data_IF_471674330064
#
_entry.id   IF_471674330064
#
_cell.length_a   1.000
_cell.length_b   1.000
_cell.length_c   1.000
_cell.angle_alpha   90.00
_cell.angle_beta   90.00
_cell.angle_gamma   90.00
#
_symmetry.space_group_name_H-M   'P 1'
#
loop_
_entity.id
_entity.type
_entity.pdbx_description
1 polymer ?
#
# COMPACT_ATOMS: atom_id res chain seq x y z
N UNK A 1 -10.11 -8.06 -9.71
CA UNK A 1 -8.93 -8.61 -10.57
C UNK A 1 -9.14 -10.42 -10.57
N UNK A 2 -8.34 -10.71 -10.72
CA UNK A 2 -8.21 -12.73 -10.71
C UNK A 2 -8.54 -13.28 -9.51
N UNK A 3 -8.04 -12.71 -8.53
CA UNK A 3 -8.12 -13.12 -7.05
C UNK A 3 -9.32 -12.53 -5.96
N UNK A 4 -10.29 -11.75 -7.19
CA UNK A 4 -11.60 -11.68 -6.84
C UNK A 4 -11.62 -10.58 -5.65
N UNK A 5 -10.78 -9.59 -5.14
CA UNK A 5 -11.01 -8.24 -5.16
C UNK A 5 -11.34 -7.06 -6.01
N UNK A 6 -11.83 -5.99 -6.03
CA UNK A 6 -13.16 -5.52 -6.00
C UNK A 6 -11.94 -3.90 -5.97
N UNK A 7 -11.64 -3.13 -6.78
CA UNK A 7 -11.47 -1.52 -6.75
C UNK A 7 -12.29 -0.29 -7.20
N UNK A 8 -12.75 0.42 -6.71
CA UNK A 8 -13.60 1.64 -6.99
C UNK A 8 -12.77 2.64 -7.04
N UNK A 9 -12.27 3.53 -8.03
CA UNK A 9 -11.75 4.83 -8.81
C UNK A 9 -13.01 5.59 -8.71
N UNK A 10 -12.85 7.05 -8.49
CA UNK A 10 -13.86 7.92 -8.03
C UNK A 10 -13.22 9.25 -8.31
N UNK A 11 -13.93 10.29 -8.64
CA UNK A 11 -13.59 11.44 -8.58
C UNK A 11 -14.05 12.19 -7.03
N UNK A 12 -13.19 13.06 -6.58
CA UNK A 12 -13.63 13.77 -4.93
C UNK A 12 -13.45 14.80 -5.07
N UNK A 13 -14.98 15.86 -4.73
CA UNK A 13 -14.44 16.86 -4.54
C UNK A 13 -15.55 17.76 -3.03
N UNK A 14 -15.02 18.85 -2.57
CA UNK A 14 -15.38 19.22 -1.57
C UNK A 14 -15.35 20.97 -1.04
N UNK A 15 -16.07 21.42 -1.58
CA UNK A 15 -16.95 22.88 -1.40
C UNK A 15 -16.35 23.45 -0.16
N UNK A 16 -16.59 22.28 0.89
CA UNK A 16 -16.48 23.06 2.28
C UNK A 16 -15.57 22.53 3.36
N UNK A 17 -15.09 23.26 4.11
CA UNK A 17 -13.73 23.31 4.41
C UNK A 17 -13.85 21.33 5.37
N UNK A 18 -12.20 20.76 5.18
CA UNK A 18 -11.29 21.12 3.94
C UNK A 18 -11.35 21.02 3.07
N UNK A 19 -11.62 22.03 2.47
CA UNK A 19 -11.75 22.26 0.64
C UNK A 19 -10.84 21.53 -0.02
N UNK A 20 -11.56 20.36 -1.14
CA UNK A 20 -10.76 19.52 -1.85
C UNK A 20 -11.48 19.71 -3.10
N UNK A 21 -10.49 20.44 -4.13
CA UNK A 21 -10.87 20.33 -5.42
C UNK A 21 -11.08 19.46 -6.12
N UNK A 22 -11.49 18.75 -7.34
CA UNK A 22 -12.10 17.90 -7.84
C UNK A 22 -10.66 17.04 -8.08
N UNK A 23 -10.49 15.98 -7.31
CA UNK A 23 -9.05 14.61 -7.45
C UNK A 23 -9.69 13.41 -7.70
N UNK A 24 -8.83 12.93 -7.62
CA UNK A 24 -9.11 11.28 -8.00
C UNK A 24 -8.46 10.68 -6.74
N UNK A 25 -9.49 9.25 -6.06
CA UNK A 25 -8.68 8.84 -5.18
C UNK A 25 -9.77 7.22 -5.75
N UNK A 26 -8.89 5.93 -5.01
CA UNK A 26 -9.63 4.80 -4.68
C UNK A 26 -10.03 3.98 -3.58
N UNK A 27 -10.82 3.15 -3.26
CA UNK A 27 -10.58 2.62 -2.04
C UNK A 27 -10.88 0.96 -2.83
N UNK A 28 -10.66 0.18 -1.61
CA UNK A 28 -10.68 -1.69 -2.11
C UNK A 28 -11.48 -2.55 -1.51
N UNK A 29 -11.75 -3.39 -1.68
CA UNK A 29 -12.23 -4.66 -1.53
C UNK A 29 -11.35 -6.03 -1.44
N UNK A 30 -10.78 -6.68 -0.65
CA UNK A 30 -10.29 -7.90 -0.78
C UNK A 30 -11.49 -9.36 -0.95
N UNK A 31 -11.24 -10.10 -1.26
CA UNK A 31 -12.07 -11.05 -1.91
C UNK A 31 -12.50 -11.61 -0.39
N UNK A 32 -11.36 -11.87 0.41
CA UNK A 32 -12.28 -12.34 2.12
C UNK A 32 -12.72 -11.07 3.07
N UNK A 33 -12.54 -9.87 2.49
CA UNK A 33 -13.74 -8.78 3.51
C UNK A 33 -15.08 -9.35 3.53
N UNK A 34 -16.25 -8.35 4.77
CA UNK A 34 -17.62 -8.98 4.62
C UNK A 34 -18.17 -8.31 3.22
N UNK A 35 -19.18 -9.12 2.77
CA UNK A 35 -19.66 -7.81 1.88
C UNK A 35 -20.34 -7.02 2.01
N UNK A 36 -20.39 -6.10 1.06
CA UNK A 36 -20.72 -4.54 1.32
C UNK A 36 -19.49 -3.73 1.61
N UNK A 37 -18.46 -4.27 1.97
CA UNK A 37 -17.47 -3.17 2.87
C UNK A 37 -16.20 -3.18 1.80
N UNK A 38 -15.66 -2.14 2.23
CA UNK A 38 -14.72 -1.55 1.28
C UNK A 38 -13.37 -1.27 1.98
N UNK A 39 -12.63 -2.40 2.53
CA UNK A 39 -11.82 -2.62 3.28
C UNK A 39 -10.41 -1.65 3.60
N UNK A 40 -10.04 -1.88 2.38
CA UNK A 40 -8.62 -1.13 1.73
C UNK A 40 -9.26 0.60 1.54
N UNK A 41 -8.12 1.49 2.60
CA UNK A 41 -8.31 2.41 2.93
C UNK A 41 -8.33 3.56 1.58
N UNK A 42 -9.14 4.87 1.75
CA UNK A 42 -9.06 5.52 0.76
C UNK A 42 -7.36 5.98 0.22
N UNK A 43 -7.13 5.87 -1.08
CA UNK A 43 -5.50 6.24 -1.54
C UNK A 43 -5.97 7.67 -2.54
N UNK A 44 -5.36 8.93 -2.07
CA UNK A 44 -5.23 9.61 -3.53
C UNK A 44 -4.32 9.38 -4.70
N UNK A 45 -4.99 9.36 -5.37
CA UNK A 45 -4.21 9.19 -6.87
C UNK A 45 -3.39 10.47 -7.40
N UNK A 46 -4.62 11.69 -7.00
CA UNK A 46 -3.71 13.01 -7.34
C UNK A 46 -4.87 13.49 -6.62
N UNK A 47 -4.59 15.07 -6.16
CA UNK A 47 -4.96 16.12 -5.67
C UNK A 47 -5.03 17.54 -6.52
N UNK A 48 -6.50 17.93 -6.81
CA UNK A 48 -6.80 19.00 -7.38
C UNK A 48 -6.29 20.08 -6.60
N UNK A 49 -6.05 21.36 -7.84
CA UNK A 49 -5.63 22.95 -7.64
C UNK A 49 -6.60 23.68 -7.76
N UNK A 50 -7.66 23.69 -8.64
CA UNK A 50 -8.77 24.71 -8.66
C UNK A 50 -9.89 24.32 -8.56
N UNK A 51 -11.02 25.14 -9.09
CA UNK A 51 -12.17 24.60 -9.25
C UNK A 51 -12.48 24.98 -10.79
N UNK A 52 -13.34 23.81 -11.03
CA UNK A 52 -14.10 24.19 -12.54
C UNK A 52 -15.07 25.07 -12.30
N UNK A 53 -15.02 26.30 -13.03
CA UNK A 53 -15.78 27.50 -13.61
C UNK A 53 -16.78 27.84 -14.68
N UNK A 54 -16.11 27.38 -15.33
CA UNK A 54 -16.38 27.69 -16.89
C UNK A 54 -17.53 26.74 -17.56
N UNK A 55 -17.20 25.46 -16.62
CA UNK A 55 -18.19 24.44 -18.08
C UNK A 55 -19.22 23.73 -16.55
N UNK A 56 -20.50 23.30 -17.71
CA UNK A 56 -21.36 22.83 -16.18
C UNK A 56 -20.86 20.60 -16.61
N UNK A 57 -20.24 20.67 -17.58
CA UNK A 57 -19.87 18.83 -17.12
C UNK A 57 -18.47 18.14 -17.09
N UNK A 58 -18.67 17.22 -15.89
CA UNK A 58 -17.73 16.31 -15.30
C UNK A 58 -17.37 15.41 -15.55
N UNK A 59 -16.23 14.76 -16.29
CA UNK A 59 -15.99 13.60 -15.40
C UNK A 59 -16.94 12.26 -16.90
N UNK A 60 -16.97 12.80 -17.75
CA UNK A 60 -17.64 11.95 -18.69
C UNK A 60 -16.53 10.51 -19.39
N UNK A 61 -15.70 10.74 -18.83
CA UNK A 61 -14.72 9.37 -19.27
C UNK A 61 -13.95 8.99 -18.46
N UNK A 62 -14.20 8.11 -17.56
CA UNK A 62 -13.66 7.67 -16.47
C UNK A 62 -13.61 5.97 -17.14
N UNK A 63 -12.18 4.86 -16.39
CA UNK A 63 -12.33 3.80 -16.76
C UNK A 63 -11.45 3.06 -15.44
N UNK A 64 -12.66 1.97 -15.24
CA UNK A 64 -11.30 0.69 -14.56
C UNK A 64 -10.69 -0.27 -15.53
N UNK A 65 -9.65 -0.98 -15.45
CA UNK A 65 -9.85 -1.74 -15.81
C UNK A 65 -8.79 -2.80 -15.32
N UNK A 66 -8.85 -4.24 -15.29
CA UNK A 66 -7.31 -4.80 -14.77
C UNK A 66 -6.70 -5.53 -16.10
N UNK A 67 -5.37 -5.84 -15.88
CA UNK A 67 -4.40 -5.91 -16.33
C UNK A 67 -4.62 -7.36 -17.08
N UNK A 68 -5.00 -7.81 -18.11
CA UNK A 68 -5.08 -8.62 -18.79
C UNK A 68 -3.54 -9.74 -18.41
N UNK A 69 -2.81 -9.43 -18.55
CA UNK A 69 -1.47 -9.95 -18.60
C UNK A 69 -1.05 -10.77 -17.24
N UNK A 70 -1.36 -10.01 -16.08
CA UNK A 70 -1.16 -10.37 -14.77
C UNK A 70 -2.71 -10.52 -13.70
N UNK A 71 -3.72 -9.98 -14.38
CA UNK A 71 -5.05 -10.26 -13.74
C UNK A 71 -4.97 -9.64 -12.80
N UNK A 72 -4.23 -8.67 -12.38
CA UNK A 72 -3.81 -8.60 -11.25
C UNK A 72 -4.06 -6.49 -10.91
N UNK A 73 -3.14 -6.23 -11.75
CA UNK A 73 -3.07 -4.64 -11.88
C UNK A 73 -4.08 -4.09 -12.19
N UNK A 74 -4.54 -2.97 -11.22
CA UNK A 74 -5.55 -2.15 -11.98
C UNK A 74 -5.18 -0.78 -12.47
N UNK A 75 -5.87 -0.49 -13.69
CA UNK A 75 -5.23 0.54 -14.71
C UNK A 75 -7.02 1.66 -14.57
N UNK A 76 -6.87 2.93 -13.94
CA UNK A 76 -7.62 3.73 -13.62
C UNK A 76 -7.27 4.86 -14.48
N UNK A 77 -8.07 5.16 -15.30
CA UNK A 77 -8.35 7.43 -15.98
C UNK A 77 -9.40 7.71 -15.64
N UNK A 78 -9.19 9.12 -15.55
CA UNK A 78 -10.14 9.74 -14.70
C UNK A 78 -9.79 11.11 -15.32
N UNK A 79 -10.75 12.02 -15.02
CA UNK A 79 -10.54 13.46 -14.57
C UNK A 79 -10.04 14.46 -13.45
N UNK A 80 -9.11 15.21 -13.50
CA UNK A 80 -8.67 15.73 -12.34
C UNK A 80 -8.40 17.11 -12.54
N UNK A 81 -8.75 18.16 -11.69
CA UNK A 81 -8.65 19.98 -11.95
C UNK A 81 -7.25 20.20 -11.73
N UNK A 82 -6.31 20.90 -12.20
CA UNK A 82 -5.43 21.17 -12.48
C UNK A 82 -5.12 22.62 -11.98
N UNK A 83 -4.09 23.08 -12.10
CA UNK A 83 -4.36 24.56 -11.80
C UNK A 83 -4.86 25.68 -12.41
N UNK A 84 -5.38 25.16 -13.67
CA UNK A 84 -5.81 26.27 -14.84
C UNK A 84 -6.88 25.50 -15.32
N UNK A 85 -6.85 24.12 -15.25
CA UNK A 85 -8.27 23.68 -16.78
C UNK A 85 -7.84 21.87 -16.09
N UNK A 86 -9.07 21.66 -16.19
CA UNK A 86 -8.73 20.02 -16.23
C UNK A 86 -8.05 18.98 -16.67
N UNK A 87 -7.28 18.42 -16.34
CA UNK A 87 -6.04 17.39 -16.91
C UNK A 87 -6.83 15.68 -16.81
N UNK A 88 -5.97 14.36 -17.36
CA UNK A 88 -6.56 13.15 -17.11
C UNK A 88 -4.87 12.97 -16.24
N UNK A 89 -5.27 11.74 -15.61
CA UNK A 89 -4.45 11.42 -14.99
C UNK A 89 -5.46 9.72 -15.50
N UNK A 90 -4.03 8.87 -15.49
CA UNK A 90 -3.53 7.49 -15.55
C UNK A 90 -2.53 7.01 -14.16
N UNK A 91 -3.19 6.02 -13.39
CA UNK A 91 -2.82 5.58 -12.35
C UNK A 91 -2.83 3.98 -12.75
N UNK A 92 -1.64 2.99 -12.13
CA UNK A 92 -2.11 1.85 -11.67
C UNK A 92 -1.57 1.63 -10.39
N UNK A 93 -2.30 0.59 -9.50
CA UNK A 93 -1.96 -0.04 -8.60
C UNK A 93 -2.28 -1.73 -8.16
N UNK A 94 -2.09 -2.27 -7.89
CA UNK A 94 -2.40 -3.71 -7.42
C UNK A 94 -2.72 -4.07 -5.85
N UNK A 95 -3.59 -5.26 -5.68
CA UNK A 95 -3.64 -5.37 -4.03
C UNK A 95 -2.45 -6.55 -4.07
N UNK A 96 -2.20 -6.14 -2.55
CA UNK A 96 -0.83 -7.36 -2.35
C UNK A 96 -1.70 -8.89 -1.86
N UNK A 97 -3.08 -8.63 -1.84
CA UNK A 97 -3.54 -9.95 -1.77
C UNK A 97 -4.02 -10.35 -3.47
N UNK A 98 -3.54 -10.10 -4.19
CA UNK A 98 -3.66 -10.44 -5.78
C UNK A 98 -2.07 -11.29 -6.18
N UNK A 99 -2.68 -12.89 -6.91
CA UNK A 99 -1.69 -14.03 -7.38
C UNK A 99 -1.65 -14.62 -5.97
N UNK A 100 -0.55 -15.35 -6.29
CA UNK A 100 -0.18 -16.06 -5.48
C UNK A 100 0.54 -15.59 -4.45
N UNK A 101 -0.16 -17.29 -2.97
CA UNK A 101 -0.01 -16.61 -1.54
C UNK A 101 1.38 -15.81 -1.22
N UNK A 102 1.33 -15.53 -0.45
CA UNK A 102 3.04 -14.49 0.06
C UNK A 102 2.87 -14.58 1.24
N UNK A 103 3.80 -13.79 1.86
CA UNK A 103 3.71 -13.12 3.69
C UNK A 103 3.97 -12.14 3.39
N UNK A 104 4.14 -10.92 4.36
CA UNK A 104 4.22 -9.94 4.78
C UNK A 104 5.27 -9.71 6.16
N UNK A 105 6.54 -8.67 5.93
CA UNK A 105 7.44 -8.34 7.37
C UNK A 105 7.44 -7.33 7.22
N UNK A 106 6.83 -6.64 9.05
CA UNK A 106 7.13 -5.45 9.20
C UNK A 106 8.15 -5.99 10.36
N UNK A 107 8.73 -4.34 10.94
CA UNK A 107 9.81 -5.07 12.09
C UNK A 107 9.66 -3.16 12.79
N UNK A 108 10.03 -3.67 14.53
CA UNK A 108 9.76 -2.15 15.13
C UNK A 108 10.77 -2.73 15.98
N UNK A 109 12.14 -1.74 16.55
CA UNK A 109 12.39 -0.14 15.71
C UNK A 109 13.20 -0.98 14.48
N UNK A 110 13.04 -0.01 13.57
CA UNK A 110 13.89 0.03 12.44
C UNK A 110 15.45 0.29 12.21
N UNK A 111 15.65 1.36 13.06
CA UNK A 111 17.00 2.07 13.54
C UNK A 111 17.70 1.30 14.96
N UNK A 112 18.28 1.68 15.57
CA UNK A 112 19.18 1.22 16.27
C UNK A 112 20.94 1.97 16.76
N UNK A 113 21.20 2.54 17.68
CA UNK A 113 22.38 2.99 17.72
C UNK A 113 23.28 2.04 19.05
N UNK A 114 24.61 2.48 18.81
CA UNK A 114 25.47 2.20 19.58
C UNK A 114 26.21 2.63 19.57
N UNK A 115 27.06 3.60 21.38
CA UNK A 115 28.07 3.85 21.24
C UNK A 115 29.46 3.10 20.77
N UNK A 116 30.31 3.62 20.38
CA UNK A 116 31.49 2.87 19.72
C UNK A 116 32.41 2.51 20.85
N UNK A 117 32.91 3.28 21.48
CA UNK A 117 33.79 2.85 22.73
C UNK A 117 33.25 2.31 23.67
N UNK A 118 32.18 1.31 23.48
CA UNK A 118 31.85 0.82 25.06
C UNK A 118 32.58 -1.02 25.17
N UNK A 119 33.95 -0.56 26.41
CA UNK A 119 34.56 -1.56 26.74
C UNK A 119 33.85 -3.10 26.91
N UNK A 120 32.43 -3.03 27.10
CA UNK A 120 31.84 -4.32 27.24
C UNK A 120 30.41 -4.66 26.35
N UNK A 121 30.08 -5.57 25.89
CA UNK A 121 28.97 -5.90 24.95
C UNK A 121 27.55 -5.10 25.32
N UNK A 122 27.02 -4.32 25.02
CA UNK A 122 25.62 -3.75 24.94
C UNK A 122 24.40 -4.71 24.87
N UNK A 123 24.10 -5.03 25.51
CA UNK A 123 22.35 -5.87 24.83
C UNK A 123 21.60 -4.69 24.61
N UNK A 124 21.38 -4.69 22.87
CA UNK A 124 20.17 -3.92 22.56
C UNK A 124 18.94 -3.69 22.85
N UNK A 125 17.87 -3.44 22.62
CA UNK A 125 16.59 -3.31 22.86
C UNK A 125 15.58 -4.42 21.62
N UNK A 126 15.33 -5.54 21.81
CA UNK A 126 14.92 -6.25 20.78
C UNK A 126 14.11 -5.61 20.01
N UNK A 127 14.57 -6.41 17.92
CA UNK A 127 13.54 -5.68 17.16
C UNK A 127 12.01 -6.43 17.19
N UNK A 128 11.30 -6.11 17.57
CA UNK A 128 9.67 -7.00 16.86
C UNK A 128 10.00 -7.31 15.63
N UNK A 129 9.67 -8.41 14.98
CA UNK A 129 9.52 -8.63 13.43
C UNK A 129 7.75 -9.47 13.63
N UNK A 130 7.11 -8.64 12.48
CA UNK A 130 5.26 -9.73 12.48
C UNK A 130 5.97 -10.00 11.05
N UNK A 131 5.69 -11.52 10.95
CA UNK A 131 5.33 -11.76 9.77
C UNK A 131 4.01 -11.92 9.85
N UNK A 132 2.92 -11.55 8.86
CA UNK A 132 1.56 -11.53 8.46
C UNK A 132 1.00 -12.45 7.29
N UNK A 133 0.37 -13.31 6.98
CA UNK A 133 -0.51 -14.34 5.88
C UNK A 133 -0.62 -13.29 4.76
N UNK A 134 -0.35 -13.46 3.39
CA UNK A 134 -0.90 -12.77 2.92
C UNK A 134 -1.69 -13.95 1.35
N UNK A 135 -2.90 -13.42 1.06
CA UNK A 135 -3.89 -14.36 0.48
C UNK A 135 -3.92 -15.95 0.97
N UNK A 136 -3.54 -16.56 2.48
CA UNK A 136 -3.77 -17.57 2.96
C UNK A 136 -2.55 -18.26 2.87
N UNK A 137 -1.37 -17.48 2.87
CA UNK A 137 -0.04 -18.27 3.12
C UNK A 137 0.49 -18.82 4.28
N UNK A 138 0.19 -19.96 4.29
CA UNK A 138 0.39 -20.22 5.40
C UNK A 138 2.01 -21.59 5.57
N UNK A 139 3.25 -21.40 4.53
CA UNK A 139 4.13 -22.10 4.47
C UNK A 139 5.38 -20.78 5.40
N UNK A 140 6.39 -22.30 6.49
CA UNK A 140 6.96 -21.61 6.96
C UNK A 140 8.03 -20.21 6.58
N UNK A 141 8.33 -19.18 6.98
CA UNK A 141 9.50 -17.79 6.60
C UNK A 141 10.87 -18.44 7.08
N UNK A 142 11.22 -18.94 6.88
CA UNK A 142 12.88 -19.07 7.93
C UNK A 142 13.29 -17.31 8.21
N UNK A 143 14.16 -16.99 8.92
CA UNK A 143 14.88 -16.04 9.12
C UNK A 143 16.46 -16.22 9.08
N UNK A 144 17.18 -15.35 8.51
CA UNK A 144 19.26 -15.18 8.23
C UNK A 144 19.65 -14.15 8.56
N UNK A 145 20.67 -14.02 8.69
CA UNK A 145 21.28 -12.45 8.48
C UNK A 145 21.76 -12.15 7.23
N UNK A 146 21.81 -13.25 6.24
CA UNK A 146 22.01 -12.87 5.04
C UNK A 146 23.99 -13.26 5.19
N UNK A 147 24.51 -11.80 4.66
CA UNK A 147 25.89 -11.94 4.94
C UNK A 147 26.45 -12.21 6.04
N UNK A 148 25.95 -12.04 6.72
CA UNK A 148 26.01 -12.07 8.83
C UNK A 148 25.73 -10.58 8.99
N UNK A 149 25.83 -10.37 10.41
CA UNK A 149 26.10 -9.38 11.15
C UNK A 149 27.23 -8.56 10.84
N UNK A 150 27.51 -7.13 11.08
CA UNK A 150 28.57 -6.35 10.68
C UNK A 150 29.59 -6.64 11.86
N UNK A 151 30.75 -6.82 11.71
CA UNK A 151 31.34 -6.64 12.97
C UNK A 151 31.66 -6.35 14.18
N UNK A 152 31.66 -7.04 15.31
CA UNK A 152 31.01 -6.97 16.45
C UNK A 152 29.72 -6.66 16.84
N UNK A 153 28.78 -7.24 16.24
CA UNK A 153 27.48 -7.12 16.55
C UNK A 153 27.24 -8.31 16.25
N UNK A 154 26.51 -9.44 17.34
CA UNK A 154 25.98 -10.23 17.96
C UNK A 154 24.19 -10.46 17.48
N UNK A 155 23.43 -11.42 16.90
CA UNK A 155 22.52 -11.37 17.36
C UNK A 155 21.33 -13.30 17.05
N UNK A 156 20.38 -12.96 17.47
CA UNK A 156 19.27 -14.25 16.82
C UNK A 156 18.01 -14.13 16.81
N UNK A 157 17.57 -14.88 16.05
CA UNK A 157 15.92 -14.97 16.30
C UNK A 157 15.46 -15.74 17.54
N UNK A 158 14.41 -15.03 18.13
CA UNK A 158 14.07 -15.69 19.22
C UNK A 158 12.72 -16.67 18.57
N UNK A 159 12.07 -16.57 17.27
CA UNK A 159 11.03 -17.34 16.83
C UNK A 159 11.68 -17.34 15.43
N UNK A 160 12.35 -18.55 15.50
CA UNK A 160 12.08 -19.21 13.39
C UNK A 160 12.64 -20.48 13.11
N UNK A 161 11.44 -21.35 11.85
CA UNK A 161 10.90 -20.67 11.54
C UNK A 161 9.65 -19.55 11.94
N UNK A 162 8.94 -18.98 11.65
CA UNK A 162 7.72 -18.13 11.75
C UNK A 162 6.45 -18.58 10.65
N UNK A 163 5.24 -19.40 10.74
CA UNK A 163 4.22 -19.54 9.90
C UNK A 163 3.16 -18.42 10.33
N UNK A 164 3.01 -17.38 9.03
CA UNK A 164 2.29 -16.40 9.40
C UNK A 164 0.88 -16.49 9.39
#
# INVERSE_FOLDING_TARGET
>A
DSSGNIALGYSIDRAVAPTQFASLSYVGRQAGDPPGVMTTAETSLVLGASAQTGFDRWGDYFQMGVDPVDGCTFWFTGEYMGASNWATRIASFRFDACGSPTFSVTGTPLAQEVCAPSATPVALSPVNINVGSVSGYNTPVDFGFGSGLPAGFGGSYTVSPVVP
#
